data_IF_914665779702
#
_entry.id   IF_914665779702
#
_cell.length_a   1.000
_cell.length_b   1.000
_cell.length_c   1.000
_cell.angle_alpha   90.00
_cell.angle_beta   90.00
_cell.angle_gamma   90.00
#
_symmetry.space_group_name_H-M   'P 1'
#
loop_
_entity.id
_entity.type
_entity.pdbx_description
1 polymer ?
#
# COMPACT_ATOMS: atom_id res chain seq x y z
N UNK A 1 -17.16 -23.28 21.74
CA UNK A 1 -16.13 -22.61 21.82
C UNK A 1 -16.32 -22.54 21.25
N UNK A 2 -16.25 -22.48 21.18
CA UNK A 2 -15.56 -22.17 20.85
C UNK A 2 -15.39 -21.57 19.72
N UNK A 3 -15.20 -21.70 20.22
CA UNK A 3 -14.78 -21.02 19.65
C UNK A 3 -14.67 -20.89 18.78
N UNK A 4 -14.52 -21.25 18.88
CA UNK A 4 -14.21 -21.03 18.43
C UNK A 4 -14.29 -20.33 18.07
N UNK A 5 -14.15 -20.04 17.87
CA UNK A 5 -13.51 -19.20 17.24
C UNK A 5 -13.17 -19.06 17.25
N UNK A 6 -12.99 -19.14 17.10
CA UNK A 6 -12.56 -18.44 16.80
C UNK A 6 -12.04 -18.09 16.42
N UNK A 7 -12.36 -18.70 16.24
CA UNK A 7 -11.65 -17.63 15.82
C UNK A 7 -11.05 -17.77 15.10
N UNK A 8 -10.77 -17.39 15.40
CA UNK A 8 -10.15 -17.36 14.54
C UNK A 8 -9.74 -17.23 14.00
N UNK A 9 -9.67 -17.48 14.36
CA UNK A 9 -9.16 -17.49 13.33
C UNK A 9 -8.15 -16.94 12.99
N UNK A 10 -7.97 -16.27 13.38
CA UNK A 10 -7.34 -16.85 12.75
C UNK A 10 -6.15 -16.84 12.21
N UNK A 11 -5.75 -16.63 12.22
CA UNK A 11 -5.32 -16.43 11.48
C UNK A 11 -4.07 -16.85 11.02
N UNK A 12 -3.75 -16.29 10.35
CA UNK A 12 -2.64 -16.37 10.78
C UNK A 12 -1.31 -15.31 11.41
N UNK A 13 -1.64 -16.43 12.35
CA UNK A 13 -0.61 -15.79 13.26
C UNK A 13 0.54 -15.27 13.27
N UNK A 14 1.37 -16.36 12.10
CA UNK A 14 2.62 -16.45 12.01
C UNK A 14 3.38 -14.61 11.69
N UNK A 15 2.46 -14.62 11.04
CA UNK A 15 3.12 -12.76 10.52
C UNK A 15 2.91 -12.09 11.76
N UNK A 16 3.71 -11.52 12.26
CA UNK A 16 3.33 -10.57 13.73
C UNK A 16 1.96 -9.68 12.65
N UNK A 17 1.36 -9.36 11.49
CA UNK A 17 0.80 -9.05 11.27
C UNK A 17 -0.09 -9.77 10.45
N UNK A 18 -0.11 -10.99 10.70
CA UNK A 18 -1.54 -10.80 9.77
C UNK A 18 -2.83 -10.34 8.90
N UNK A 19 -2.00 -9.05 9.41
CA UNK A 19 -3.02 -8.27 9.02
C UNK A 19 -3.08 -7.50 6.82
N UNK A 20 -3.92 -7.35 6.56
CA UNK A 20 -3.96 -7.20 4.76
C UNK A 20 -3.48 -5.77 4.99
N UNK A 21 -2.53 -5.64 3.56
CA UNK A 21 -1.76 -4.61 3.41
C UNK A 21 -3.10 -3.04 2.81
N UNK A 22 -2.51 -1.96 2.96
CA UNK A 22 -3.38 -1.08 3.39
C UNK A 22 -3.58 -0.46 1.76
N UNK A 23 -2.78 -1.50 0.89
CA UNK A 23 -2.58 -0.67 -0.25
C UNK A 23 -3.87 -0.39 -1.31
N UNK A 24 -4.02 0.22 -2.04
CA UNK A 24 -5.95 0.64 -2.86
C UNK A 24 -5.15 0.73 -4.42
N UNK A 25 -5.87 0.35 -5.29
CA UNK A 25 -5.31 -0.11 -6.64
C UNK A 25 -6.12 0.89 -7.21
N UNK A 26 -5.61 2.17 -8.29
CA UNK A 26 -6.38 2.78 -8.98
C UNK A 26 -5.87 2.71 -10.30
N UNK A 27 -5.91 1.53 -10.62
CA UNK A 27 -5.49 1.34 -11.91
C UNK A 27 -6.08 2.05 -13.64
N UNK A 28 -6.59 3.56 -13.37
CA UNK A 28 -7.45 3.85 -14.40
C UNK A 28 -6.57 5.08 -15.05
N UNK A 29 -6.63 5.09 -15.97
CA UNK A 29 -5.98 6.36 -17.02
C UNK A 29 -4.70 6.79 -16.67
N UNK A 30 -3.48 5.75 -16.63
CA UNK A 30 -2.14 6.22 -16.01
C UNK A 30 -1.26 7.09 -16.97
N UNK A 31 -0.66 7.91 -16.29
CA UNK A 31 0.35 8.36 -17.88
C UNK A 31 1.85 7.86 -16.67
N UNK A 32 2.77 8.25 -17.60
CA UNK A 32 4.23 7.56 -17.16
C UNK A 32 4.75 8.76 -16.24
N UNK A 33 5.18 8.49 -15.35
CA UNK A 33 5.94 8.97 -14.59
C UNK A 33 7.60 8.97 -14.53
N UNK A 34 8.76 9.81 -14.36
CA UNK A 34 10.01 9.27 -14.25
C UNK A 34 10.43 9.72 -13.05
N UNK A 35 11.40 8.81 -12.37
CA UNK A 35 12.14 9.79 -11.42
C UNK A 35 13.65 8.53 -10.61
N UNK A 36 13.55 9.04 -9.65
CA UNK A 36 14.75 8.13 -8.54
C UNK A 36 14.17 7.59 -7.25
N UNK A 37 14.57 7.14 -6.79
CA UNK A 37 13.72 6.97 -5.61
C UNK A 37 15.47 5.88 -5.02
N UNK A 38 15.75 6.40 -3.35
CA UNK A 38 16.56 5.61 -2.87
C UNK A 38 17.07 4.31 -2.70
N UNK A 39 18.06 3.71 -3.21
CA UNK A 39 18.40 2.19 -3.06
C UNK A 39 17.82 1.46 -2.08
N UNK A 40 17.61 2.23 -0.81
CA UNK A 40 17.02 1.21 0.40
C UNK A 40 15.37 1.87 0.28
N UNK A 41 14.90 2.44 -0.31
CA UNK A 41 13.77 2.47 -0.83
C UNK A 41 13.34 1.50 -1.65
N UNK A 42 14.23 1.24 -2.69
CA UNK A 42 13.54 0.43 -3.54
C UNK A 42 13.70 -1.19 -2.59
N UNK A 43 14.82 -1.21 -2.08
CA UNK A 43 14.95 -2.70 -1.38
C UNK A 43 13.08 -2.88 -0.63
N UNK A 44 12.88 -1.72 -0.30
CA UNK A 44 11.43 -1.80 0.86
C UNK A 44 10.47 -1.66 -0.45
N UNK A 45 10.54 -1.28 -1.41
CA UNK A 45 9.35 -1.56 -2.67
C UNK A 45 9.15 -2.46 -2.83
N UNK A 46 10.24 -3.21 -3.56
CA UNK A 46 10.16 -4.77 -4.12
C UNK A 46 9.81 -6.03 -2.87
N UNK A 47 9.95 -5.60 -1.43
CA UNK A 47 9.23 -6.37 -0.78
C UNK A 47 8.10 -6.33 0.03
N UNK A 48 7.51 -4.38 -0.43
CA UNK A 48 6.23 -4.61 -0.24
C UNK A 48 5.25 -4.79 -1.61
N UNK A 49 6.00 -5.22 -2.60
CA UNK A 49 5.06 -5.91 -3.72
C UNK A 49 4.82 -6.87 -3.87
N UNK A 50 6.20 -7.86 -3.35
CA UNK A 50 6.08 -9.15 -2.67
C UNK A 50 4.99 -9.35 -1.83
N UNK A 51 4.97 -8.95 -0.59
CA UNK A 51 4.14 -9.00 0.57
C UNK A 51 2.07 -8.34 0.10
N UNK A 52 2.69 -7.33 -0.78
CA UNK A 52 0.84 -6.92 -1.17
C UNK A 52 0.32 -8.37 -2.33
N UNK A 53 1.41 -8.62 -3.37
CA UNK A 53 0.82 -9.59 -4.10
C UNK A 53 -0.03 -10.88 -3.61
N UNK A 54 1.18 -11.22 -2.69
CA UNK A 54 0.75 -12.65 -1.88
C UNK A 54 -0.46 -12.48 -1.13
N UNK A 55 -0.92 -11.39 -0.31
CA UNK A 55 -2.24 -10.81 0.55
C UNK A 55 -3.52 -10.47 -0.44
N UNK A 56 -3.24 -10.02 -1.65
CA UNK A 56 -4.81 -9.59 -2.42
C UNK A 56 -4.65 -10.65 -3.50
N UNK A 57 -3.71 -11.42 -3.59
CA UNK A 57 -3.74 -12.58 -4.73
C UNK A 57 -4.14 -11.67 -6.31
N UNK A 58 -2.97 -10.85 -6.32
CA UNK A 58 -2.69 -9.99 -7.63
C UNK A 58 -1.89 -9.76 -7.74
N UNK A 59 -1.21 -9.63 -8.89
CA UNK A 59 0.22 -9.02 -9.17
C UNK A 59 0.09 -7.62 -9.15
N UNK A 60 1.06 -7.29 -8.12
CA UNK A 60 0.84 -5.88 -7.40
C UNK A 60 2.20 -5.25 -8.32
N UNK A 61 2.27 -3.97 -9.10
CA UNK A 61 3.33 -3.44 -10.01
C UNK A 61 3.80 -2.16 -9.00
N UNK A 62 5.00 -1.75 -9.30
CA UNK A 62 5.42 -0.43 -8.70
C UNK A 62 4.63 0.71 -8.76
N UNK A 63 3.90 0.51 -10.21
CA UNK A 63 2.54 1.63 -10.22
C UNK A 63 1.61 1.62 -9.27
N UNK A 64 1.18 0.78 -8.80
CA UNK A 64 0.60 0.59 -7.86
C UNK A 64 0.67 1.10 -6.49
N UNK A 65 1.91 0.69 -6.13
CA UNK A 65 2.47 1.53 -4.37
C UNK A 65 2.62 2.76 -4.63
N UNK A 66 3.04 3.40 -5.74
CA UNK A 66 3.66 4.88 -5.99
C UNK A 66 2.20 5.84 -6.29
N UNK A 67 1.14 5.27 -6.74
CA UNK A 67 0.41 6.20 -6.97
C UNK A 67 -0.49 5.70 -5.84
N UNK A 68 -0.52 4.97 -5.26
CA UNK A 68 -1.12 4.96 -3.85
C UNK A 68 -0.52 5.74 -2.64
N UNK A 69 0.86 5.72 -2.68
CA UNK A 69 1.71 6.66 -1.55
C UNK A 69 1.58 8.00 -2.19
N UNK A 70 1.45 8.76 -3.51
CA UNK A 70 1.06 9.49 -3.78
C UNK A 70 -0.27 9.99 -3.15
N UNK A 71 -0.90 9.64 -3.70
CA UNK A 71 -2.28 9.52 -3.01
C UNK A 71 -2.22 10.31 -1.14
N UNK A 72 -1.91 8.99 -0.67
CA UNK A 72 -1.80 8.89 0.81
C UNK A 72 -0.78 10.70 1.08
N UNK A 73 0.01 10.95 0.36
CA UNK A 73 0.98 12.15 0.88
C UNK A 73 0.03 13.15 0.60
N UNK A 74 -0.50 13.46 -0.34
CA UNK A 74 -1.46 14.36 -0.95
C UNK A 74 -2.54 15.10 -0.12
N UNK A 75 -3.21 13.77 0.65
CA UNK A 75 -3.99 13.62 1.32
C UNK A 75 -4.10 14.19 3.03
N UNK A 76 -2.80 13.39 3.33
CA UNK A 76 -2.43 14.05 4.86
C UNK A 76 -1.24 15.09 5.28
N UNK A 77 -1.01 16.02 4.13
CA UNK A 77 -0.65 16.42 3.53
C UNK A 77 -1.15 18.06 4.26
N UNK A 78 -1.19 18.72 5.50
CA UNK A 78 -2.55 19.91 5.30
C UNK A 78 -1.97 21.05 4.55
N UNK A 79 -0.65 21.20 4.71
CA UNK A 79 -0.18 22.34 4.32
C UNK A 79 -0.20 22.46 2.63
N UNK A 80 -0.33 21.20 2.34
CA UNK A 80 -0.80 21.22 0.92
C UNK A 80 -2.25 21.21 0.31
N UNK A 81 -2.69 20.61 1.16
CA UNK A 81 -4.39 21.03 0.86
C UNK A 81 -4.67 22.62 1.33
N UNK A 82 -3.94 22.60 2.10
CA UNK A 82 -4.76 24.23 2.32
C UNK A 82 -4.14 25.01 1.37
N UNK A 83 -2.99 24.91 0.27
CA UNK A 83 -2.48 25.65 -0.28
C UNK A 83 -3.19 25.72 -1.67
N UNK A 84 -3.76 24.54 -1.77
CA UNK A 84 -4.48 23.74 -2.87
C UNK A 84 -5.80 24.47 -2.71
N UNK A 85 -6.08 25.29 -1.61
CA UNK A 85 -7.56 25.88 -1.27
C UNK A 85 -7.45 27.23 -1.91
N UNK A 86 -6.49 28.16 -1.91
CA UNK A 86 -5.83 29.31 -2.09
C UNK A 86 -5.46 29.52 -3.47
N UNK A 87 -5.05 28.48 -4.17
CA UNK A 87 -4.49 28.53 -5.85
C UNK A 87 -5.52 27.43 -6.78
#
# INVERSE_FOLDING_TARGET
MSDNNQRTLDPNPSSPSGEPPILQLYRLNYIKVSGKILDTTDVKLNKYIQFASQHMSTEITASDVIEHALKMLFDRDGGFKNWLKQN
#
